data_IF_424912915012
#
_entry.id   IF_424912915012
#
_cell.length_a   1.000
_cell.length_b   1.000
_cell.length_c   1.000
_cell.angle_alpha   90.00
_cell.angle_beta   90.00
_cell.angle_gamma   90.00
#
_symmetry.space_group_name_H-M   'P 1'
#
loop_
_entity.id
_entity.type
_entity.pdbx_description
1 polymer ?
#
# COMPACT_ATOMS: atom_id res chain seq x y z
N UNK A 1 -19.52 -2.97 -8.11
CA UNK A 1 -18.51 -2.72 -8.92
C UNK A 1 -16.92 -2.62 -8.46
N UNK A 2 -16.09 -3.52 -8.83
CA UNK A 2 -14.76 -3.74 -8.11
C UNK A 2 -14.21 -3.15 -9.20
N UNK A 3 -13.63 -1.95 -9.43
CA UNK A 3 -12.73 -1.87 -10.44
C UNK A 3 -11.82 -3.19 -10.38
N UNK A 4 -11.60 -3.79 -11.77
CA UNK A 4 -10.77 -4.51 -12.25
C UNK A 4 -8.91 -4.16 -12.53
N UNK A 5 -8.15 -3.27 -11.58
CA UNK A 5 -7.27 -2.77 -12.00
C UNK A 5 -6.32 -3.43 -12.63
N UNK A 6 -6.40 -2.21 -14.21
CA UNK A 6 -6.05 -2.67 -15.08
C UNK A 6 -4.36 -2.91 -15.30
N UNK A 7 -3.78 -3.40 -14.29
CA UNK A 7 -2.18 -3.58 -13.64
C UNK A 7 -1.42 -4.33 -14.41
N UNK A 8 -2.45 -4.91 -14.97
CA UNK A 8 -1.75 -6.32 -16.35
C UNK A 8 -0.94 -6.09 -17.48
N UNK A 9 -1.55 -4.62 -18.12
CA UNK A 9 -1.37 -4.34 -19.26
C UNK A 9 -0.44 -2.90 -19.51
N UNK A 10 -0.23 -2.04 -18.23
CA UNK A 10 0.98 -1.00 -17.87
C UNK A 10 1.78 -1.74 -16.60
N UNK A 11 2.64 -2.09 -16.46
CA UNK A 11 3.89 -2.18 -15.37
C UNK A 11 3.19 -1.33 -14.26
N UNK A 12 3.04 -2.77 -13.26
CA UNK A 12 2.77 -1.60 -12.06
C UNK A 12 3.75 -1.03 -11.40
N UNK A 13 3.47 0.32 -10.81
CA UNK A 13 4.84 0.84 -10.08
C UNK A 13 5.73 0.14 -9.59
N UNK A 14 7.04 0.13 -9.61
CA UNK A 14 7.98 -1.06 -9.44
C UNK A 14 8.39 -0.74 -7.47
N UNK A 15 8.16 0.30 -7.13
CA UNK A 15 7.92 0.43 -6.14
C UNK A 15 6.69 -0.03 -5.33
N UNK A 16 6.51 -0.59 -4.05
CA UNK A 16 5.68 -1.01 -3.31
C UNK A 16 4.87 0.37 -3.02
N UNK A 17 5.46 1.23 -2.70
CA UNK A 17 5.88 3.15 -1.89
C UNK A 17 4.33 3.46 -2.52
N UNK A 18 4.63 3.87 -4.01
CA UNK A 18 4.10 4.31 -4.82
C UNK A 18 2.41 3.67 -5.07
N UNK A 19 2.64 2.35 -4.93
CA UNK A 19 0.89 1.94 -5.41
C UNK A 19 0.51 2.00 -4.28
N UNK A 20 0.97 1.99 -3.00
CA UNK A 20 0.30 2.33 -1.93
C UNK A 20 -0.06 4.26 -1.52
N UNK A 21 0.66 4.54 -2.15
CA UNK A 21 0.26 6.23 -2.35
C UNK A 21 -0.46 6.43 -3.36
N UNK A 22 -0.82 5.87 -4.53
CA UNK A 22 -1.83 5.67 -5.35
C UNK A 22 -3.41 4.92 -4.76
N UNK A 23 -3.39 3.62 -4.18
CA UNK A 23 -4.28 3.47 -3.50
C UNK A 23 -4.97 4.66 -2.28
N UNK A 24 -4.46 5.18 -1.59
CA UNK A 24 -4.83 6.03 -0.74
C UNK A 24 -5.52 7.06 -1.53
N UNK A 25 -4.57 8.00 -2.43
CA UNK A 25 -5.60 8.94 -3.17
C UNK A 25 -6.67 8.74 -4.32
N UNK A 26 -6.73 7.38 -4.34
CA UNK A 26 -8.29 6.56 -5.15
C UNK A 26 -9.19 6.51 -4.39
N UNK A 27 -8.85 6.01 -3.26
CA UNK A 27 -9.97 5.80 -1.95
C UNK A 27 -10.34 7.14 -0.96
N UNK A 28 -9.45 8.45 -1.13
CA UNK A 28 -9.65 9.47 -1.04
C UNK A 28 -9.31 9.09 0.75
N UNK A 29 -8.30 8.15 0.99
CA UNK A 29 -8.37 7.62 2.33
C UNK A 29 -6.52 8.46 2.81
N UNK A 30 -6.37 8.45 3.86
CA UNK A 30 -4.63 8.88 4.25
C UNK A 30 -4.28 7.96 4.92
N UNK A 31 -2.60 8.09 4.74
CA UNK A 31 -1.50 7.09 5.29
C UNK A 31 -1.61 7.17 6.59
N UNK A 32 -2.03 8.41 7.26
CA UNK A 32 -2.15 8.47 8.98
C UNK A 32 -3.80 7.46 9.32
N UNK A 33 -4.86 7.85 8.83
CA UNK A 33 -5.34 6.98 8.56
C UNK A 33 -5.82 5.36 8.83
N UNK A 34 -4.48 4.69 7.78
CA UNK A 34 -4.35 3.54 7.53
C UNK A 34 -3.93 3.11 8.78
N UNK A 35 -2.64 3.78 9.26
CA UNK A 35 -1.78 3.22 10.30
C UNK A 35 -2.34 3.51 11.40
N UNK A 36 -3.11 4.13 12.09
CA UNK A 36 -4.54 4.00 12.95
C UNK A 36 -5.15 2.48 12.93
N UNK A 37 -6.22 2.17 11.62
CA UNK A 37 -6.40 1.34 11.58
C UNK A 37 -5.97 -0.04 11.42
N UNK A 38 -4.48 -0.39 11.16
CA UNK A 38 -3.44 -0.93 10.96
C UNK A 38 -3.21 -1.29 12.72
N UNK A 39 -3.55 -0.39 13.81
CA UNK A 39 -2.73 -0.43 15.37
C UNK A 39 -1.65 0.23 15.08
N UNK A 40 -1.44 0.66 14.39
CA UNK A 40 0.25 1.71 14.58
C UNK A 40 0.19 3.22 14.67
N UNK A 41 1.69 3.97 14.63
CA UNK A 41 1.64 5.02 14.73
C UNK A 41 0.80 5.88 13.86
N UNK A 42 0.41 6.73 13.79
CA UNK A 42 -0.18 7.60 12.85
C UNK A 42 0.68 8.26 11.45
N UNK A 43 2.27 7.84 12.07
CA UNK A 43 3.32 8.39 11.04
C UNK A 43 3.78 7.14 10.62
N UNK A 44 3.42 6.11 10.61
CA UNK A 44 3.81 4.32 10.24
C UNK A 44 4.11 4.31 8.47
N UNK A 45 3.18 4.69 8.37
CA UNK A 45 3.19 4.63 6.81
C UNK A 45 3.65 5.55 5.96
N UNK A 46 3.46 6.87 6.57
CA UNK A 46 3.88 7.94 5.87
C UNK A 46 5.81 7.82 6.35
N UNK A 47 6.01 7.44 7.28
CA UNK A 47 7.20 7.07 7.01
C UNK A 47 7.89 6.11 6.22
N UNK A 48 7.14 5.02 6.01
CA UNK A 48 7.29 3.82 5.07
C UNK A 48 7.44 4.66 3.50
N UNK A 49 6.60 5.34 2.85
CA UNK A 49 6.29 6.04 2.05
C UNK A 49 7.69 7.23 1.62
N UNK A 50 7.68 8.28 2.65
CA UNK A 50 8.63 9.45 2.55
C UNK A 50 9.98 9.20 2.84
N UNK A 51 9.88 8.59 4.35
CA UNK A 51 11.56 8.17 5.04
C UNK A 51 11.90 6.78 4.61
N UNK A 52 11.53 5.79 3.84
CA UNK A 52 11.50 4.66 3.10
C UNK A 52 11.70 3.73 4.42
N UNK A 53 11.24 3.88 5.67
CA UNK A 53 11.38 3.21 6.83
C UNK A 53 9.71 2.57 7.44
N UNK A 54 9.85 1.35 7.98
CA UNK A 54 11.33 0.09 6.95
C UNK A 54 11.06 -0.10 5.87
N UNK A 55 12.33 -0.52 5.45
CA UNK A 55 12.35 -0.64 3.89
C UNK A 55 11.52 -1.97 3.28
N UNK A 56 11.05 -2.67 4.24
CA UNK A 56 9.37 -3.67 3.78
C UNK A 56 8.51 -3.53 4.46
N UNK A 57 7.55 -3.80 4.08
CA UNK A 57 6.46 -3.53 4.97
C UNK A 57 6.52 -4.93 5.32
N UNK A 58 5.97 -5.30 6.79
CA UNK A 58 5.87 -7.00 7.28
C UNK A 58 4.40 -7.47 7.12
N UNK A 59 4.71 -8.72 6.73
CA UNK A 59 3.88 -9.51 5.64
C UNK A 59 2.29 -9.32 6.27
N UNK A 60 2.27 -9.28 7.41
CA UNK A 60 0.34 -8.98 8.19
C UNK A 60 0.19 -7.82 7.88
N UNK A 61 0.97 -6.73 7.90
CA UNK A 61 0.17 -5.27 6.95
C UNK A 61 0.26 -5.30 5.55
N UNK A 62 1.21 -5.98 4.77
CA UNK A 62 0.82 -6.20 3.21
C UNK A 62 -0.88 -6.37 3.21
N UNK A 63 -0.72 -8.13 4.21
CA UNK A 63 -1.71 -8.91 3.61
C UNK A 63 -3.33 -7.70 4.05
N UNK A 64 -3.24 -7.24 5.02
CA UNK A 64 -4.51 -6.22 6.15
C UNK A 64 -4.37 -5.12 4.86
N UNK A 65 -3.44 -4.52 4.07
CA UNK A 65 -3.91 -3.56 3.40
C UNK A 65 -4.26 -4.10 1.79
N UNK A 66 -4.03 -4.96 1.46
CA UNK A 66 -4.28 -5.93 -0.03
C UNK A 66 -5.64 -6.16 0.15
N UNK A 67 -5.99 -7.04 1.07
CA UNK A 67 -7.54 -6.74 1.44
C UNK A 67 -8.48 -5.86 1.85
N UNK A 68 -7.90 -4.63 2.20
CA UNK A 68 -8.63 -3.45 2.28
C UNK A 68 -9.15 -2.97 0.89
N UNK A 69 -7.70 -2.81 0.13
CA UNK A 69 -7.93 -2.21 -1.29
C UNK A 69 -8.05 -2.91 -2.38
N UNK A 70 -8.76 -4.13 -2.02
CA UNK A 70 -9.20 -5.41 -3.01
C UNK A 70 -8.34 -5.66 -4.36
N UNK A 71 -6.75 -5.73 -4.17
CA UNK A 71 -5.78 -6.01 -5.06
C UNK A 71 -4.82 -7.21 -4.09
N UNK A 72 -3.95 -7.85 -5.01
CA UNK A 72 -2.91 -8.85 -4.93
C UNK A 72 -1.81 -8.15 -4.05
N UNK A 73 -1.72 -8.56 -2.76
CA UNK A 73 -0.55 -8.36 -2.35
C UNK A 73 0.74 -8.66 -2.82
N UNK A 74 0.98 -9.02 -3.99
CA UNK A 74 2.14 -8.92 -4.77
C UNK A 74 2.86 -7.71 -4.89
N UNK A 75 1.82 -6.54 -5.15
CA UNK A 75 2.15 -5.38 -5.66
C UNK A 75 1.91 -4.63 -4.33
N UNK A 76 2.34 -4.93 -3.28
CA UNK A 76 3.00 -4.43 -1.65
C UNK A 76 5.02 -5.13 -1.43
N UNK A 77 4.88 -5.95 -2.21
CA UNK A 77 6.33 -6.93 -2.01
C UNK A 77 7.42 -5.76 -2.65
N UNK A 78 8.39 -5.80 -2.45
CA UNK A 78 9.47 -4.93 -3.28
C UNK A 78 9.82 -5.63 -4.17
N UNK A 79 10.04 -5.30 -5.18
CA UNK A 79 10.53 -6.32 -6.58
C UNK A 79 12.09 -6.63 -6.66
N UNK A 80 12.04 -7.82 -6.74
CA UNK A 80 12.90 -9.06 -6.59
C UNK A 80 13.81 -9.00 -7.98
#
# INVERSE_FOLDING_TARGET
MAKRYDWGRRMPPADPRDVLQLLVQEKGETLAGLSRWLGRSPGYLRAYVHERTPEVLPEPVRDKLARYFAIDVRLLEPAN
#
